data_IF_138518031414
#
_entry.id   IF_138518031414
#
_cell.length_a   1.000
_cell.length_b   1.000
_cell.length_c   1.000
_cell.angle_alpha   90.00
_cell.angle_beta   90.00
_cell.angle_gamma   90.00
#
_symmetry.space_group_name_H-M   'P 1'
#
loop_
_entity.id
_entity.type
_entity.pdbx_description
1 polymer ?
#
# COMPACT_ATOMS: atom_id res chain seq x y z
N UNK A 1 -40.20 2.27 -13.89
CA UNK A 1 -39.27 1.58 -13.25
C UNK A 1 -39.12 -0.22 -13.26
N UNK A 2 -37.97 -0.66 -14.32
CA UNK A 2 -38.23 -2.23 -14.52
C UNK A 2 -37.77 -2.51 -13.14
N UNK A 3 -37.92 -3.32 -12.60
CA UNK A 3 -37.23 -4.31 -11.64
C UNK A 3 -36.18 -5.08 -11.81
N UNK A 4 -35.31 -4.16 -11.60
CA UNK A 4 -33.95 -5.19 -11.71
C UNK A 4 -34.06 -6.40 -11.37
N UNK A 5 -33.36 -7.35 -12.21
CA UNK A 5 -33.37 -9.13 -11.97
C UNK A 5 -32.29 -8.74 -10.76
N UNK A 6 -32.55 -9.86 -9.91
CA UNK A 6 -31.33 -9.84 -8.76
C UNK A 6 -29.79 -10.66 -8.99
N UNK A 7 -29.88 -10.95 -10.22
CA UNK A 7 -28.45 -11.13 -10.80
C UNK A 7 -28.11 -9.82 -11.51
N UNK A 8 -28.95 -9.14 -11.97
CA UNK A 8 -28.15 -7.26 -12.57
C UNK A 8 -27.97 -6.51 -11.39
N UNK A 9 -28.51 -6.97 -9.96
CA UNK A 9 -28.17 -6.32 -8.92
C UNK A 9 -26.96 -7.19 -8.43
N UNK A 10 -26.47 -7.91 -8.38
CA UNK A 10 -25.23 -8.67 -7.97
C UNK A 10 -24.30 -9.14 -8.98
N UNK A 11 -24.23 -8.28 -9.58
CA UNK A 11 -23.69 -8.61 -11.13
C UNK A 11 -21.86 -8.75 -10.81
N UNK A 12 -21.55 -7.66 -10.21
CA UNK A 12 -20.31 -7.42 -10.22
C UNK A 12 -19.89 -8.69 -8.94
N UNK A 13 -20.81 -9.47 -8.28
CA UNK A 13 -20.39 -10.24 -7.41
C UNK A 13 -20.42 -11.57 -7.66
N UNK A 14 -21.28 -12.01 -8.68
CA UNK A 14 -21.23 -12.98 -9.39
C UNK A 14 -20.27 -12.97 -10.52
N UNK A 15 -19.73 -11.86 -11.30
CA UNK A 15 -18.41 -11.94 -12.12
C UNK A 15 -17.03 -12.50 -11.14
N UNK A 16 -16.81 -11.67 -10.33
CA UNK A 16 -15.55 -12.03 -8.88
C UNK A 16 -15.80 -13.34 -8.48
N UNK A 17 -17.11 -13.87 -7.88
CA UNK A 17 -16.88 -15.50 -7.65
C UNK A 17 -16.60 -16.60 -9.08
N UNK A 18 -16.94 -15.88 -10.60
CA UNK A 18 -16.92 -16.66 -11.92
C UNK A 18 -15.67 -16.47 -11.61
N UNK A 19 -14.94 -15.42 -11.36
CA UNK A 19 -13.33 -15.27 -11.82
C UNK A 19 -12.33 -16.06 -11.09
N UNK A 20 -12.85 -16.26 -9.57
CA UNK A 20 -12.16 -17.36 -8.42
C UNK A 20 -12.47 -18.70 -9.34
N UNK A 21 -13.18 -18.88 -9.14
CA UNK A 21 -13.40 -20.22 -9.60
C UNK A 21 -13.02 -20.81 -11.04
N UNK A 22 -12.83 -19.90 -12.50
CA UNK A 22 -11.93 -20.04 -13.13
C UNK A 22 -10.18 -20.12 -13.36
N UNK A 23 -9.86 -19.03 -12.02
CA UNK A 23 -8.81 -19.29 -11.83
C UNK A 23 -8.17 -20.47 -10.79
N UNK A 24 -9.09 -21.11 -10.13
CA UNK A 24 -8.89 -22.23 -9.60
C UNK A 24 -8.97 -23.61 -10.35
N UNK A 25 -9.77 -23.25 -11.46
CA UNK A 25 -9.91 -24.65 -12.48
C UNK A 25 -8.22 -24.40 -13.10
N UNK A 26 -8.18 -23.46 -13.72
CA UNK A 26 -7.09 -23.44 -14.49
C UNK A 26 -5.69 -23.52 -13.29
N UNK A 27 -5.35 -23.58 -12.61
CA UNK A 27 -4.58 -23.84 -11.24
C UNK A 27 -4.86 -25.58 -11.23
N UNK A 28 -6.13 -25.90 -11.15
CA UNK A 28 -5.70 -27.57 -11.07
C UNK A 28 -5.59 -28.45 -12.35
N UNK A 29 -6.38 -27.84 -13.46
CA UNK A 29 -5.97 -28.34 -14.98
C UNK A 29 -4.83 -28.17 -15.37
N UNK A 30 -4.49 -27.35 -15.22
CA UNK A 30 -2.48 -27.37 -15.54
C UNK A 30 -1.85 -27.60 -14.88
N UNK A 31 -2.12 -27.71 -13.56
CA UNK A 31 -1.31 -28.44 -12.57
C UNK A 31 -0.09 -27.40 -12.64
N UNK A 32 -0.50 -25.83 -12.65
CA UNK A 32 0.38 -24.71 -12.25
C UNK A 32 1.26 -24.79 -10.56
N UNK A 33 2.43 -24.66 -11.02
CA UNK A 33 3.46 -25.00 -9.38
C UNK A 33 2.95 -23.62 -8.68
N UNK A 34 2.11 -24.17 -7.01
CA UNK A 34 2.07 -22.72 -6.24
C UNK A 34 3.32 -21.82 -6.09
N UNK A 35 4.33 -22.08 -6.58
CA UNK A 35 5.69 -21.05 -6.50
C UNK A 35 5.28 -20.00 -7.77
N UNK A 36 4.87 -20.35 -8.49
CA UNK A 36 4.67 -19.44 -9.71
C UNK A 36 2.96 -18.63 -9.47
N UNK A 37 2.26 -19.77 -9.25
CA UNK A 37 0.91 -18.77 -9.41
C UNK A 37 0.25 -20.10 -8.25
N UNK A 38 -0.05 -19.22 -7.26
CA UNK A 38 -1.06 -20.23 -6.08
C UNK A 38 -2.35 -20.45 -6.13
N UNK A 39 -2.92 -21.21 -6.72
CA UNK A 39 -4.59 -21.24 -6.72
C UNK A 39 -5.25 -20.92 -4.96
N UNK A 40 -6.80 -20.00 -4.96
CA UNK A 40 -7.40 -19.41 -4.63
C UNK A 40 -7.60 -20.47 -3.00
N UNK A 41 -7.96 -21.81 -3.23
CA UNK A 41 -7.57 -22.89 -2.35
C UNK A 41 -6.10 -22.52 -1.34
N UNK A 42 -5.25 -22.73 -2.05
CA UNK A 42 -4.22 -23.08 -1.34
C UNK A 42 -3.70 -21.53 -0.72
N UNK A 43 -4.31 -20.44 -1.13
CA UNK A 43 -3.86 -19.11 -0.93
C UNK A 43 -4.86 -19.04 0.48
N UNK A 44 -6.31 -19.81 0.50
CA UNK A 44 -7.10 -19.51 1.63
C UNK A 44 -6.45 -20.56 2.71
N UNK A 45 -5.83 -21.50 2.08
CA UNK A 45 -5.18 -22.55 3.93
C UNK A 45 -3.92 -21.79 4.09
N UNK A 46 -3.06 -20.85 3.29
CA UNK A 46 -1.33 -20.63 3.85
C UNK A 46 -2.64 -19.56 4.31
N UNK A 47 -3.28 -18.80 3.69
CA UNK A 47 -4.08 -17.58 5.29
C UNK A 47 -3.96 -17.78 6.39
N UNK A 48 -4.72 -19.56 6.72
CA UNK A 48 -5.17 -19.35 7.96
C UNK A 48 -3.87 -20.41 8.93
N UNK A 49 -3.32 -21.20 7.83
CA UNK A 49 -1.74 -21.81 8.44
C UNK A 49 -0.70 -20.82 9.26
N UNK A 50 -0.68 -19.53 8.27
CA UNK A 50 0.57 -18.83 8.78
C UNK A 50 -0.23 -17.70 9.35
N UNK A 51 -1.65 -17.59 10.04
CA UNK A 51 -2.39 -16.36 10.38
C UNK A 51 -1.40 -15.76 11.74
N UNK A 52 -0.67 -16.28 12.57
CA UNK A 52 -0.01 -15.44 13.55
C UNK A 52 1.07 -14.63 13.30
N UNK A 53 2.00 -15.25 12.09
CA UNK A 53 2.96 -14.50 11.49
C UNK A 53 2.21 -13.49 10.54
N UNK A 54 1.10 -13.49 9.68
CA UNK A 54 0.75 -12.49 9.17
C UNK A 54 0.11 -11.52 10.37
N UNK A 55 -0.73 -11.59 11.34
CA UNK A 55 -0.61 -10.57 12.29
C UNK A 55 0.36 -10.17 12.46
N UNK A 56 1.45 -10.25 13.14
CA UNK A 56 2.72 -10.24 13.65
C UNK A 56 3.40 -8.94 12.83
N UNK A 57 3.00 -9.59 11.41
CA UNK A 57 4.01 -8.29 10.25
C UNK A 57 2.61 -7.61 9.99
N UNK A 58 1.65 -7.82 10.13
CA UNK A 58 0.61 -6.95 9.43
C UNK A 58 0.35 -5.72 10.70
N UNK A 59 0.85 -6.20 12.14
CA UNK A 59 1.00 -4.96 13.23
C UNK A 59 2.27 -4.25 13.10
N UNK A 60 3.44 -5.12 12.64
CA UNK A 60 4.33 -3.93 12.63
C UNK A 60 4.14 -2.78 10.87
N UNK A 61 3.96 -3.59 10.32
CA UNK A 61 3.39 -2.53 9.31
C UNK A 61 2.82 -1.22 9.68
N UNK A 62 1.16 -1.62 10.01
CA UNK A 62 0.48 -0.78 10.71
C UNK A 62 1.34 0.42 11.25
N UNK A 63 1.85 0.17 12.94
CA UNK A 63 2.36 0.77 13.81
C UNK A 63 3.88 2.10 12.82
N UNK A 64 4.42 1.11 11.82
CA UNK A 64 5.54 1.76 11.29
C UNK A 64 4.55 2.91 10.75
N UNK A 65 3.65 2.18 9.51
CA UNK A 65 3.16 3.16 8.81
C UNK A 65 2.41 4.68 9.16
N UNK A 66 1.82 4.30 10.72
CA UNK A 66 0.77 5.34 11.86
C UNK A 66 2.26 6.16 12.07
N UNK A 67 3.34 6.18 12.59
CA UNK A 67 4.03 6.75 12.66
C UNK A 67 5.19 7.71 11.85
N UNK A 68 5.49 6.79 11.01
CA UNK A 68 5.45 7.51 9.81
C UNK A 68 4.65 8.73 9.19
N UNK A 69 3.22 8.65 9.20
CA UNK A 69 2.02 9.63 8.87
C UNK A 69 1.98 10.50 9.67
N UNK A 70 2.11 10.21 11.12
CA UNK A 70 2.11 11.01 12.61
C UNK A 70 3.33 12.17 12.01
N UNK A 71 4.55 11.85 12.03
CA UNK A 71 5.77 12.71 11.47
C UNK A 71 4.91 13.24 10.30
N UNK A 72 4.89 12.68 9.43
CA UNK A 72 4.36 13.69 7.96
C UNK A 72 3.25 14.76 8.58
N UNK A 73 2.43 14.41 9.27
CA UNK A 73 1.32 15.74 9.43
C UNK A 73 2.06 17.02 10.74
N UNK A 74 2.74 16.46 11.32
CA UNK A 74 3.59 17.41 11.94
C UNK A 74 4.27 18.27 11.07
N UNK A 75 4.93 17.71 10.58
CA UNK A 75 6.17 18.53 9.27
C UNK A 75 5.29 19.18 8.54
N UNK A 76 4.49 18.25 7.92
CA UNK A 76 3.85 19.16 6.54
C UNK A 76 2.83 20.10 7.26
N UNK A 77 2.20 20.67 8.64
CA UNK A 77 1.38 21.42 9.30
C UNK A 77 2.42 22.40 9.30
N UNK A 78 3.14 22.37 9.84
CA UNK A 78 4.54 23.24 10.78
C UNK A 78 4.93 24.16 9.04
N UNK A 79 5.59 23.37 7.88
CA UNK A 79 6.06 23.58 6.46
C UNK A 79 4.91 24.27 6.25
N UNK A 80 3.76 23.91 6.46
CA UNK A 80 2.60 24.26 5.16
C UNK A 80 2.24 25.88 5.58
N UNK A 81 1.89 26.07 6.88
CA UNK A 81 1.92 26.74 8.08
C UNK A 81 2.63 28.26 7.75
N UNK A 82 4.41 28.13 7.90
CA UNK A 82 5.73 28.46 7.10
C UNK A 82 5.28 29.40 5.36
N UNK A 83 4.92 28.05 5.60
CA UNK A 83 5.33 28.46 3.26
C UNK A 83 4.24 29.28 3.22
N UNK A 84 2.75 29.13 3.91
CA UNK A 84 1.96 29.87 3.55
C UNK A 84 1.73 31.37 4.22
N UNK A 85 2.55 31.44 5.26
CA UNK A 85 2.79 32.94 5.61
C UNK A 85 3.40 34.18 5.38
N UNK A 86 4.37 33.63 3.94
CA UNK A 86 5.16 34.58 3.63
C UNK A 86 5.46 34.34 2.10
N UNK A 87 5.22 35.29 1.29
CA UNK A 87 5.22 35.12 -0.09
C UNK A 87 6.62 34.69 -0.11
N UNK A 88 7.71 35.21 0.01
CA UNK A 88 9.11 35.01 -0.17
C UNK A 88 9.42 33.49 0.11
N UNK A 89 8.34 32.65 1.52
CA UNK A 89 8.84 31.35 1.79
C UNK A 89 8.11 30.88 1.07
N UNK A 90 6.79 31.40 0.21
CA UNK A 90 6.32 30.20 -0.63
C UNK A 90 7.30 30.16 -1.69
N UNK A 91 7.83 31.37 -2.69
CA UNK A 91 8.15 31.55 -3.61
C UNK A 91 9.42 30.91 -4.09
N UNK A 92 9.89 30.50 -2.38
CA UNK A 92 11.58 30.06 -2.62
C UNK A 92 11.04 28.56 -2.13
N UNK A 93 10.33 27.94 -1.48
CA UNK A 93 9.97 26.28 -1.03
C UNK A 93 9.44 25.64 -1.67
N UNK A 94 8.11 26.52 -2.30
CA UNK A 94 6.83 25.71 -3.40
C UNK A 94 7.73 24.87 -4.19
N UNK A 95 8.63 25.69 -5.52
CA UNK A 95 9.45 25.08 -6.43
C UNK A 95 10.27 23.37 -6.16
N UNK A 96 10.77 24.10 -4.85
CA UNK A 96 11.43 22.67 -3.85
C UNK A 96 10.55 21.23 -3.45
N UNK A 97 9.61 21.71 -2.87
CA UNK A 97 8.63 20.71 -3.14
C UNK A 97 8.08 19.93 -4.33
N UNK A 98 7.35 20.64 -5.05
CA UNK A 98 7.15 20.20 -6.59
C UNK A 98 7.80 19.39 -6.85
N UNK A 99 9.42 19.83 -6.68
CA UNK A 99 10.39 18.93 -7.76
C UNK A 99 10.52 17.77 -6.81
N UNK A 100 10.41 17.51 -5.78
CA UNK A 100 10.51 16.58 -4.82
C UNK A 100 9.25 15.22 -4.98
N UNK A 101 8.09 16.04 -5.53
CA UNK A 101 7.15 15.32 -5.28
C UNK A 101 6.97 14.57 -6.23
N UNK A 102 7.47 15.02 -7.62
CA UNK A 102 7.67 14.32 -8.75
C UNK A 102 8.77 13.21 -8.54
N UNK A 103 9.56 12.72 -7.70
CA UNK A 103 10.35 11.69 -7.36
C UNK A 103 9.51 10.59 -7.06
N UNK A 104 10.06 9.55 -7.51
CA UNK A 104 9.33 8.00 -7.01
C UNK A 104 10.17 7.70 -5.89
N UNK A 105 8.99 8.28 -4.54
CA UNK A 105 9.25 7.57 -3.62
C UNK A 105 9.73 6.43 -3.01
N UNK A 106 8.82 5.68 -3.73
CA UNK A 106 9.30 3.84 -3.63
C UNK A 106 10.91 3.98 -4.22
N UNK A 107 11.14 4.61 -4.90
CA UNK A 107 12.71 4.45 -5.48
C UNK A 107 13.89 4.23 -4.39
N UNK A 108 13.35 5.16 -3.37
CA UNK A 108 14.16 5.14 -2.13
C UNK A 108 14.35 4.13 -1.59
N UNK A 109 13.62 3.41 -0.93
CA UNK A 109 13.46 2.08 -0.29
C UNK A 109 14.55 1.15 -0.55
N UNK A 110 15.42 0.73 -1.16
CA UNK A 110 16.35 0.06 -1.44
C UNK A 110 17.54 1.18 -0.61
N UNK A 111 17.59 2.71 -1.16
CA UNK A 111 18.96 3.24 -0.30
C UNK A 111 18.75 3.10 1.33
N UNK A 112 17.71 3.18 1.81
CA UNK A 112 16.98 3.47 2.84
C UNK A 112 17.32 2.15 3.98
N UNK A 113 17.15 1.11 2.99
CA UNK A 113 17.46 -0.45 3.67
C UNK A 113 19.04 -0.02 3.66
N UNK A 114 19.82 0.06 2.74
CA UNK A 114 21.53 0.37 3.10
C UNK A 114 22.08 1.29 3.97
N UNK A 115 21.40 2.06 4.27
CA UNK A 115 21.91 3.08 5.33
C UNK A 115 21.43 2.81 6.81
N UNK A 116 20.15 2.19 6.96
CA UNK A 116 19.36 1.91 8.14
C UNK A 116 19.36 0.41 8.54
N UNK A 117 19.71 0.02 7.41
CA UNK A 117 19.61 -2.03 7.64
C UNK A 117 17.78 -2.18 7.47
N UNK A 118 17.68 -3.42 7.62
CA UNK A 118 16.20 -3.72 7.67
C UNK A 118 15.44 -3.60 8.96
N UNK A 119 14.66 -2.71 8.81
CA UNK A 119 13.85 -3.00 10.40
C UNK A 119 12.79 -1.98 9.93
N UNK A 120 12.69 -1.68 11.45
CA UNK A 120 11.17 -0.22 11.74
C UNK A 120 11.62 1.10 11.07
N UNK A 121 13.17 1.39 11.17
CA UNK A 121 13.48 2.85 10.46
C UNK A 121 13.52 3.09 8.87
N UNK A 122 13.59 2.68 8.13
CA UNK A 122 13.40 2.42 6.58
C UNK A 122 11.65 2.38 5.84
N UNK A 123 11.04 1.51 7.41
CA UNK A 123 9.77 1.41 6.97
C UNK A 123 8.70 2.66 7.54
N UNK A 124 9.46 3.47 8.38
CA UNK A 124 9.24 4.62 9.16
C UNK A 124 9.47 5.99 8.05
N UNK A 125 10.14 5.85 8.07
CA UNK A 125 11.19 7.30 6.97
C UNK A 125 10.42 6.87 5.64
N UNK A 126 9.88 6.01 4.77
CA UNK A 126 9.34 5.46 3.90
C UNK A 126 7.86 5.94 3.36
N UNK A 127 7.11 5.49 4.89
CA UNK A 127 6.09 5.55 5.27
C UNK A 127 5.79 7.41 5.06
N UNK A 128 6.93 8.13 5.83
CA UNK A 128 6.80 9.53 6.08
C UNK A 128 7.19 10.55 4.62
N UNK A 129 8.30 9.86 3.69
CA UNK A 129 8.06 10.17 2.42
C UNK A 129 7.21 10.42 1.55
N UNK A 130 6.21 9.18 1.54
CA UNK A 130 5.08 8.95 0.84
C UNK A 130 3.82 9.72 1.08
N UNK A 131 3.49 10.02 2.43
CA UNK A 131 2.93 11.04 2.83
C UNK A 131 3.34 12.36 3.37
N UNK A 132 4.35 12.64 3.24
CA UNK A 132 4.49 14.47 3.61
C UNK A 132 4.69 14.66 1.75
N UNK A 133 4.40 14.05 0.70
CA UNK A 133 4.73 14.86 -0.31
C UNK A 133 3.71 14.32 -1.12
#
# INVERSE_FOLDING_TARGET
>A
MKKKNILEKNAALVLFIALLVIWQLICSVFKVSEFIFPSPIQIGQNLFEFRLEILKHSWVTFWTTMVGFGISIVVGVLLGFLIGSSKFAYDALYPIMTAFNALPKAAFVPILVVWFGIGAGPAILTAFLISFF
#
